data_IF_706302529490
#
_entry.id   IF_706302529490
#
_cell.length_a   1.000
_cell.length_b   1.000
_cell.length_c   1.000
_cell.angle_alpha   90.00
_cell.angle_beta   90.00
_cell.angle_gamma   90.00
#
_symmetry.space_group_name_H-M   'P 1'
#
loop_
_entity.id
_entity.type
_entity.pdbx_description
1 polymer ?
#
# COMPACT_ATOMS: atom_id res chain seq x y z
N UNK A 1 14.37 -14.87 -18.17
CA UNK A 1 15.17 -13.48 -17.78
C UNK A 1 13.61 -12.39 -17.22
N UNK A 2 13.31 -12.00 -16.76
CA UNK A 2 12.65 -10.72 -16.15
C UNK A 2 13.10 -9.66 -17.05
N UNK A 3 12.65 -9.01 -17.65
CA UNK A 3 13.64 -7.83 -18.47
C UNK A 3 12.71 -6.19 -17.68
N UNK A 4 13.03 -5.47 -17.35
CA UNK A 4 12.47 -4.15 -17.46
C UNK A 4 11.81 -3.83 -18.96
N UNK A 5 10.63 -3.45 -19.68
CA UNK A 5 10.31 -2.58 -20.26
C UNK A 5 11.30 -1.67 -21.35
N UNK A 6 11.55 -1.88 -22.51
CA UNK A 6 12.74 -0.90 -23.36
C UNK A 6 12.38 0.58 -23.02
N UNK A 7 11.82 1.07 -22.33
CA UNK A 7 10.93 2.55 -21.56
C UNK A 7 11.64 2.72 -20.70
N UNK A 8 11.97 1.89 -20.02
CA UNK A 8 12.04 1.94 -18.01
C UNK A 8 13.89 1.33 -17.93
N UNK A 9 13.92 1.05 -19.62
CA UNK A 9 16.23 1.04 -19.50
C UNK A 9 16.94 2.57 -19.87
N UNK A 10 17.65 2.38 -19.11
CA UNK A 10 18.71 3.31 -19.42
C UNK A 10 18.00 4.89 -18.98
N UNK A 11 16.96 5.26 -17.84
CA UNK A 11 16.34 6.52 -17.66
C UNK A 11 17.47 7.52 -17.57
N UNK A 12 17.01 8.38 -17.91
CA UNK A 12 18.43 9.90 -17.18
C UNK A 12 18.47 10.38 -15.97
N UNK A 13 19.36 10.45 -15.38
CA UNK A 13 19.82 10.88 -14.03
C UNK A 13 18.57 11.37 -13.38
N UNK A 14 18.06 12.60 -14.16
CA UNK A 14 16.63 13.47 -13.87
C UNK A 14 15.69 12.67 -13.93
N UNK A 15 15.46 11.63 -14.06
CA UNK A 15 14.04 11.02 -13.83
C UNK A 15 13.83 10.93 -12.37
N UNK A 16 12.87 11.56 -12.20
CA UNK A 16 12.50 11.20 -10.86
C UNK A 16 10.38 10.44 -10.52
N UNK A 17 10.24 10.49 -9.45
CA UNK A 17 8.90 9.81 -9.33
C UNK A 17 7.74 10.25 -9.54
N UNK A 18 6.71 10.17 -9.73
CA UNK A 18 5.41 10.91 -9.45
C UNK A 18 5.85 12.09 -8.44
N UNK A 19 5.15 13.24 -8.17
CA UNK A 19 5.20 13.95 -7.37
C UNK A 19 4.06 13.44 -6.39
N UNK A 20 2.94 13.32 -6.38
CA UNK A 20 1.40 13.70 -6.28
C UNK A 20 1.17 12.23 -5.87
N UNK A 21 0.85 11.97 -4.75
CA UNK A 21 0.80 10.88 -3.85
C UNK A 21 -0.71 9.95 -4.45
N UNK A 22 -1.77 11.16 -4.98
CA UNK A 22 -3.36 10.54 -5.57
C UNK A 22 -2.97 9.66 -6.77
N UNK A 23 -2.05 10.79 -7.40
CA UNK A 23 -1.81 9.74 -8.74
C UNK A 23 -0.92 8.61 -8.98
N UNK A 24 -0.21 8.60 -8.14
CA UNK A 24 1.01 7.56 -7.60
C UNK A 24 -0.02 6.09 -7.36
N UNK A 25 -0.88 6.61 -6.16
CA UNK A 25 -1.85 5.61 -5.66
C UNK A 25 -2.87 4.97 -6.95
N UNK A 26 -3.48 5.70 -7.86
CA UNK A 26 -4.30 5.55 -8.94
C UNK A 26 -3.46 4.93 -9.75
N UNK A 27 -2.68 4.96 -10.43
CA UNK A 27 -1.88 4.43 -10.94
C UNK A 27 -1.73 2.85 -10.94
N UNK A 28 -1.31 2.59 -8.91
CA UNK A 28 -1.15 1.66 -8.41
C UNK A 28 -2.41 0.62 -8.35
N UNK A 29 -3.57 0.89 -8.71
CA UNK A 29 -4.75 0.87 -8.24
C UNK A 29 -5.58 -0.15 -9.89
N UNK A 30 -5.12 1.31 -10.91
CA UNK A 30 -4.77 0.58 -11.81
C UNK A 30 -4.27 -0.53 -12.30
N UNK A 31 -2.95 -0.92 -12.04
CA UNK A 31 -2.45 -1.80 -12.21
C UNK A 31 -3.04 -3.27 -11.53
N UNK A 32 -3.49 -2.77 -10.05
CA UNK A 32 -3.90 -3.62 -9.59
C UNK A 32 -5.54 -4.20 -10.14
N UNK A 33 -6.07 -3.61 -10.66
CA UNK A 33 -7.22 -4.13 -11.46
C UNK A 33 -6.70 -4.88 -12.71
N UNK A 34 -5.76 -4.60 -13.55
CA UNK A 34 -5.25 -4.97 -14.73
C UNK A 34 -4.42 -6.62 -14.24
N UNK A 35 -4.28 -6.91 -13.02
CA UNK A 35 -3.67 -8.01 -12.45
C UNK A 35 -4.94 -8.88 -11.19
N UNK A 36 -6.26 -8.42 -11.56
CA UNK A 36 -7.24 -9.58 -11.65
C UNK A 36 -7.47 -10.50 -12.11
N UNK A 37 -6.89 -10.99 -13.80
CA UNK A 37 -6.60 -11.96 -14.15
C UNK A 37 -5.47 -12.58 -14.00
N UNK A 38 -5.86 -13.86 -14.31
CA UNK A 38 -4.37 -14.83 -14.37
C UNK A 38 -3.40 -14.19 -15.44
N UNK A 39 -3.87 -14.09 -16.52
CA UNK A 39 -3.09 -13.84 -17.88
C UNK A 39 -2.50 -12.19 -17.49
N UNK A 40 -3.34 -11.39 -17.06
CA UNK A 40 -2.98 -9.78 -15.84
C UNK A 40 -1.78 -10.20 -15.37
N UNK A 41 -1.62 -11.07 -14.27
CA UNK A 41 -0.97 -11.12 -13.32
C UNK A 41 0.66 -11.88 -13.97
N UNK A 42 0.53 -12.58 -14.80
CA UNK A 42 1.52 -13.10 -15.41
C UNK A 42 2.45 -12.41 -16.54
N UNK A 43 1.51 -11.72 -16.77
CA UNK A 43 1.63 -10.03 -17.90
C UNK A 43 2.81 -9.26 -17.11
N UNK A 44 2.00 -8.81 -15.67
CA UNK A 44 2.33 -7.63 -15.11
C UNK A 44 4.22 -8.51 -14.37
N UNK A 45 3.76 -9.66 -14.09
CA UNK A 45 5.01 -10.24 -13.51
C UNK A 45 6.42 -10.73 -14.62
N UNK A 46 6.13 -10.71 -15.59
CA UNK A 46 7.16 -11.07 -17.10
C UNK A 46 7.46 -9.84 -17.42
N UNK A 47 7.14 -8.77 -16.73
CA UNK A 47 7.81 -7.51 -17.49
C UNK A 47 8.90 -6.82 -15.90
N UNK A 48 9.33 -7.68 -15.12
CA UNK A 48 9.93 -7.08 -13.91
C UNK A 48 9.46 -5.94 -12.87
N UNK A 49 8.12 -6.04 -12.79
CA UNK A 49 7.54 -5.18 -12.16
C UNK A 49 7.65 -5.10 -10.38
N UNK A 50 8.26 -6.69 -10.13
CA UNK A 50 8.30 -6.90 -8.29
C UNK A 50 9.40 -6.03 -8.48
N UNK A 51 10.99 -5.96 -8.67
CA UNK A 51 11.81 -4.96 -8.46
C UNK A 51 11.35 -3.62 -8.05
N UNK A 52 10.43 -2.84 -9.39
CA UNK A 52 9.92 -1.73 -9.11
C UNK A 52 9.33 -1.10 -8.25
N UNK A 53 8.32 -2.69 -7.71
CA UNK A 53 7.54 -2.13 -6.29
C UNK A 53 7.89 -2.08 -5.38
N UNK A 54 8.89 -3.14 -5.27
CA UNK A 54 9.56 -3.42 -3.90
C UNK A 54 10.25 -2.03 -3.58
N UNK A 55 11.29 -1.71 -4.23
CA UNK A 55 11.96 0.04 -4.45
C UNK A 55 10.43 1.38 -4.18
N UNK A 56 9.95 1.24 -4.79
CA UNK A 56 8.45 1.95 -4.49
C UNK A 56 8.32 1.93 -3.42
N UNK A 57 7.70 1.04 -3.03
CA UNK A 57 7.04 0.40 -1.43
C UNK A 57 8.04 0.60 -0.30
N UNK A 58 8.82 0.41 -0.32
CA UNK A 58 10.44 0.92 0.74
C UNK A 58 10.39 2.62 0.69
N UNK A 59 10.69 3.86 -0.23
CA UNK A 59 10.53 4.75 -0.62
C UNK A 59 9.32 5.56 0.10
N UNK A 60 8.22 5.12 -0.64
CA UNK A 60 6.66 5.37 -0.58
C UNK A 60 6.48 6.09 1.40
N UNK A 61 6.11 7.91 0.87
CA UNK A 61 6.00 7.85 2.40
C UNK A 61 4.43 8.01 2.53
N UNK A 62 3.43 8.31 1.55
CA UNK A 62 1.81 8.35 1.22
C UNK A 62 1.13 6.99 2.13
N UNK A 63 0.74 6.93 3.43
CA UNK A 63 -0.36 5.78 3.76
C UNK A 63 -0.96 4.96 2.63
N UNK A 64 -1.60 5.82 1.64
CA UNK A 64 -2.26 5.36 1.12
C UNK A 64 -2.13 4.66 -0.35
N UNK A 65 -0.84 5.42 -0.54
CA UNK A 65 -0.15 4.70 -1.92
C UNK A 65 0.70 3.42 -1.38
N UNK A 66 1.18 3.78 -0.55
CA UNK A 66 1.97 2.56 0.28
C UNK A 66 0.75 1.26 0.42
N UNK A 67 0.15 1.60 1.28
CA UNK A 67 -0.85 0.74 0.91
C UNK A 67 -1.37 -0.11 -0.41
N UNK A 68 -1.64 1.03 -1.25
CA UNK A 68 -1.73 -0.04 -3.07
C UNK A 68 -0.88 -0.48 -3.28
N UNK A 69 0.24 0.06 -2.86
CA UNK A 69 1.65 -0.70 -3.48
C UNK A 69 1.42 -2.04 -2.84
N UNK A 70 1.71 -2.08 -1.37
CA UNK A 70 1.65 -3.27 -1.05
C UNK A 70 0.24 -4.51 -1.33
N UNK A 71 -1.01 -3.62 -1.65
CA UNK A 71 -1.67 -4.85 -2.14
C UNK A 71 -1.32 -5.62 -3.23
N UNK A 72 -0.82 -4.84 -4.57
CA UNK A 72 -0.46 -5.10 -5.57
C UNK A 72 0.74 -5.95 -5.86
N UNK A 73 1.65 -5.76 -4.80
CA UNK A 73 2.74 -6.97 -4.00
C UNK A 73 2.17 -8.04 -4.15
N UNK A 74 1.55 -7.90 -3.09
CA UNK A 74 0.80 -9.70 -2.50
C UNK A 74 0.17 -9.88 -3.66
N UNK A 75 -0.93 -9.46 -4.54
CA UNK A 75 -1.31 -10.18 -5.58
C UNK A 75 -0.55 -10.84 -6.44
N UNK A 76 1.09 -10.11 -6.88
CA UNK A 76 1.85 -10.84 -7.21
C UNK A 76 2.64 -11.62 -7.09
N UNK A 77 3.33 -11.86 -6.22
CA UNK A 77 3.60 -12.95 -5.20
C UNK A 77 3.41 -13.74 -4.55
N UNK A 78 2.19 -14.11 -4.56
CA UNK A 78 1.18 -15.57 -3.78
C UNK A 78 0.85 -15.97 -5.37
N UNK A 79 0.96 -17.46 -5.01
CA UNK A 79 0.98 -18.69 -6.28
C UNK A 79 -0.76 -17.79 -6.72
N UNK A 80 -0.46 -18.76 -8.19
CA UNK A 80 -1.69 -18.52 -9.08
C UNK A 80 -2.69 -19.43 -8.47
N UNK A 81 -4.36 -18.68 -8.00
CA UNK A 81 -5.40 -19.88 -7.91
C UNK A 81 -5.83 -20.69 -8.38
N UNK A 82 -7.10 -21.70 -7.86
CA UNK A 82 -6.78 -23.20 -8.63
C UNK A 82 -7.68 -22.77 -9.64
N UNK A 83 -7.81 -24.00 -10.40
CA UNK A 83 -8.81 -23.41 -12.16
C UNK A 83 -10.36 -23.16 -11.13
N UNK A 84 -10.98 -21.87 -12.52
CA UNK A 84 -12.00 -21.52 -12.11
C UNK A 84 -12.30 -20.26 -11.04
N UNK A 85 -10.75 -19.61 -9.69
CA UNK A 85 -10.82 -18.74 -9.40
C UNK A 85 -9.93 -17.91 -9.88
N UNK A 86 -9.74 -17.99 -11.31
CA UNK A 86 -7.79 -17.30 -12.17
C UNK A 86 -8.86 -15.62 -11.96
N UNK A 87 -10.12 -14.88 -11.60
CA UNK A 87 -10.83 -13.26 -11.83
C UNK A 87 -10.79 -13.46 -10.56
N UNK A 88 -10.02 -12.80 -9.73
CA UNK A 88 -9.90 -12.31 -8.50
C UNK A 88 -11.58 -11.54 -8.04
N UNK A 89 -12.21 -10.64 -9.12
CA UNK A 89 -13.10 -10.03 -9.38
C UNK A 89 -14.49 -10.73 -9.27
N UNK A 90 -14.36 -11.99 -9.86
CA UNK A 90 -15.81 -12.82 -9.90
C UNK A 90 -15.53 -13.80 -8.54
N UNK A 91 -14.73 -13.71 -7.89
CA UNK A 91 -14.71 -14.83 -6.74
C UNK A 91 -15.75 -14.63 -5.68
N UNK A 92 -16.81 -15.40 -5.08
CA UNK A 92 -17.42 -15.74 -4.35
C UNK A 92 -16.81 -15.49 -2.77
N UNK A 93 -17.14 -14.73 -1.62
CA UNK A 93 -16.33 -14.84 -0.35
C UNK A 93 -17.09 -15.00 0.46
N UNK A 94 -17.08 -16.29 1.01
CA UNK A 94 -17.97 -16.66 2.14
C UNK A 94 -18.10 -15.51 3.00
N UNK A 95 -19.16 -15.16 4.08
CA UNK A 95 -19.68 -14.26 4.67
C UNK A 95 -18.66 -14.22 6.12
N UNK A 96 -18.32 -15.84 6.24
CA UNK A 96 -17.33 -15.20 7.40
C UNK A 96 -15.95 -14.63 7.51
N UNK A 97 -15.49 -15.22 5.78
CA UNK A 97 -14.43 -14.57 5.27
C UNK A 97 -14.20 -13.11 5.01
N UNK A 98 -15.28 -12.59 4.54
CA UNK A 98 -15.68 -11.02 4.50
C UNK A 98 -15.83 -10.25 5.85
N UNK A 99 -16.52 -10.76 7.07
CA UNK A 99 -16.87 -10.51 8.20
C UNK A 99 -14.92 -10.16 8.80
N UNK A 100 -14.75 -11.29 8.34
CA UNK A 100 -12.82 -11.36 8.92
C UNK A 100 -12.06 -10.41 8.26
N UNK A 101 -11.79 -9.89 7.29
CA UNK A 101 -11.06 -9.43 6.20
C UNK A 101 -11.40 -8.37 6.51
N UNK A 102 -12.82 -7.49 6.56
CA UNK A 102 -13.46 -6.11 6.81
C UNK A 102 -12.91 -6.02 8.45
N UNK A 103 -12.66 -6.52 9.50
CA UNK A 103 -12.32 -6.52 10.94
C UNK A 103 -10.60 -6.20 10.72
N UNK A 104 -10.13 -7.27 9.65
CA UNK A 104 -8.33 -6.63 9.88
C UNK A 104 -8.19 -5.21 9.36
N UNK A 105 -9.07 -4.97 8.14
CA UNK A 105 -8.63 -3.98 7.33
C UNK A 105 -9.39 -2.62 8.34
N UNK A 106 -9.73 -2.96 8.82
CA UNK A 106 -10.38 -1.55 10.53
C UNK A 106 -9.53 -1.60 11.74
N UNK A 107 -8.72 -2.71 11.96
CA UNK A 107 -7.45 -2.71 12.72
C UNK A 107 -6.25 -2.13 11.72
N UNK A 108 -6.12 -2.21 10.91
CA UNK A 108 -4.95 -1.76 10.32
C UNK A 108 -5.20 -0.46 10.19
N UNK A 109 -6.23 0.30 10.18
CA UNK A 109 -6.47 1.38 9.58
C UNK A 109 -6.22 2.33 11.20
N UNK A 110 -7.12 1.52 12.07
CA UNK A 110 -7.02 2.51 13.22
C UNK A 110 -5.58 2.46 14.11
N UNK A 111 -4.54 1.28 13.27
CA UNK A 111 -3.60 1.15 13.61
C UNK A 111 -2.33 2.10 13.15
N UNK A 112 -2.64 2.59 12.21
CA UNK A 112 -2.29 3.62 11.70
C UNK A 112 -2.90 4.55 11.76
N UNK A 113 -4.17 4.97 12.41
CA UNK A 113 -4.35 6.04 12.72
C UNK A 113 -3.43 6.98 14.02
N UNK A 114 -3.59 5.70 15.12
CA UNK A 114 -2.56 5.82 16.23
C UNK A 114 -0.86 6.43 15.94
N UNK A 115 -0.32 5.71 15.02
CA UNK A 115 1.08 5.52 14.73
C UNK A 115 1.31 7.18 14.12
N UNK A 116 -0.06 7.97 14.10
CA UNK A 116 0.24 9.60 13.26
C UNK A 116 -0.05 10.37 14.49
N UNK A 117 -0.92 10.26 15.60
CA UNK A 117 -0.95 10.63 16.79
C UNK A 117 0.04 10.45 18.11
N UNK A 118 1.71 10.30 17.92
CA UNK A 118 2.21 10.32 19.31
C UNK A 118 2.32 11.79 19.77
N UNK A 119 2.16 12.60 19.04
CA UNK A 119 2.42 14.42 19.06
C UNK A 119 1.77 14.95 20.87
N UNK A 120 0.19 14.65 20.46
CA UNK A 120 -0.55 15.57 21.23
C UNK A 120 -0.96 15.20 22.50
N UNK A 121 -0.31 13.77 22.89
CA UNK A 121 -0.05 14.02 24.47
C UNK A 121 0.79 14.25 25.22
N UNK A 122 1.90 14.55 24.80
CA UNK A 122 3.05 15.15 25.00
C UNK A 122 2.74 16.70 25.58
N UNK A 123 2.16 17.49 24.91
CA UNK A 123 2.24 18.76 24.91
C UNK A 123 0.69 18.98 26.31
N UNK A 124 -0.10 18.19 26.58
CA UNK A 124 -1.41 18.18 27.01
C UNK A 124 -0.57 18.77 28.42
N UNK A 125 0.34 17.25 29.23
CA UNK A 125 0.64 17.00 29.62
C UNK A 125 1.72 18.14 30.39
N UNK A 126 2.70 18.68 29.94
CA UNK A 126 3.26 19.72 30.01
C UNK A 126 2.69 20.87 30.34
N UNK A 127 1.84 21.50 29.68
CA UNK A 127 0.91 22.28 29.70
C UNK A 127 -0.09 22.38 31.54
N UNK A 128 -0.47 21.56 31.57
CA UNK A 128 -0.86 21.32 32.89
C UNK A 128 -0.07 21.10 34.42
N UNK A 129 1.00 20.45 33.77
CA UNK A 129 2.00 20.65 35.40
C UNK A 129 2.76 22.10 35.06
N UNK A 130 2.59 22.97 34.17
CA UNK A 130 3.28 24.15 34.34
C UNK A 130 2.14 25.13 35.08
N UNK A 131 1.02 24.57 34.68
CA UNK A 131 -0.29 25.43 35.62
C UNK A 131 0.11 25.08 37.12
N UNK A 132 -0.15 23.90 37.60
CA UNK A 132 -0.15 23.40 38.53
C UNK A 132 0.89 24.46 39.49
N UNK A 133 2.14 24.18 38.77
CA UNK A 133 3.31 24.98 39.61
C UNK A 133 3.26 25.92 40.06
N UNK A 134 3.07 27.02 38.70
CA UNK A 134 2.47 28.66 38.90
C UNK A 134 1.24 28.78 40.04
N UNK A 135 0.23 27.57 40.17
CA UNK A 135 -0.42 28.23 41.52
C UNK A 135 -0.42 27.68 42.38
N UNK A 136 1.16 27.37 42.75
CA UNK A 136 1.65 26.62 43.90
C UNK A 136 2.81 27.76 44.81
N UNK A 137 2.49 29.11 43.58
CA UNK A 137 3.50 30.34 43.97
C UNK A 137 2.62 31.64 44.36
#
# INVERSE_FOLDING_TARGET
MERLPLDLQYLPPEKLREPDPDIRKMLLEALLLLTATKVGRQTVRGKGTYPVLRELHTWETDPGARTACEKLIQVLIVDEPEAGLENLLEVEIPPEVQERLQRLDQEEEAAAERRLQPEQQSEGLGAQTHLEEALRR
#
